data_IF_767124158687
#
_entry.id   IF_767124158687
#
_cell.length_a   1.000
_cell.length_b   1.000
_cell.length_c   1.000
_cell.angle_alpha   90.00
_cell.angle_beta   90.00
_cell.angle_gamma   90.00
#
_symmetry.space_group_name_H-M   'P 1'
#
loop_
_entity.id
_entity.type
_entity.pdbx_description
1 polymer ?
#
# COMPACT_ATOMS: atom_id res chain seq x y z
N UNK A 1 7.79 -1.65 24.57
CA UNK A 1 9.03 -2.88 24.11
C UNK A 1 8.86 -2.23 22.34
N UNK A 2 9.75 -1.84 21.71
CA UNK A 2 10.15 -1.59 20.54
C UNK A 2 10.20 -3.06 19.81
N UNK A 3 9.62 -3.34 19.33
CA UNK A 3 9.15 -4.67 18.19
C UNK A 3 10.77 -4.81 17.41
N UNK A 4 11.19 -6.07 18.08
CA UNK A 4 12.31 -5.83 16.92
C UNK A 4 11.73 -6.25 15.68
N UNK A 5 10.73 -6.75 14.87
CA UNK A 5 10.31 -6.90 13.60
C UNK A 5 10.16 -5.59 13.24
N UNK A 6 9.38 -4.89 13.84
CA UNK A 6 9.07 -3.06 12.82
C UNK A 6 10.82 -2.37 13.31
N UNK A 7 11.71 -2.88 14.15
CA UNK A 7 12.98 -2.31 13.76
C UNK A 7 13.95 -2.40 12.39
N UNK A 8 13.96 -4.03 12.12
CA UNK A 8 14.29 -4.18 10.91
C UNK A 8 13.47 -4.00 9.65
N UNK A 9 12.19 -3.12 9.79
CA UNK A 9 11.66 -2.33 8.70
C UNK A 9 12.13 -1.15 8.56
N UNK A 10 12.15 -0.39 9.66
CA UNK A 10 13.43 0.74 9.71
C UNK A 10 14.88 0.52 9.64
N UNK A 11 15.26 -0.19 9.57
CA UNK A 11 16.84 -0.35 9.44
C UNK A 11 17.07 -0.45 7.82
N UNK A 12 15.94 -0.98 7.09
CA UNK A 12 15.28 -1.44 5.77
C UNK A 12 15.09 -0.17 4.85
N UNK A 13 13.98 0.49 5.63
CA UNK A 13 13.94 1.71 4.33
C UNK A 13 14.82 2.97 5.05
N UNK A 14 14.52 2.48 6.58
CA UNK A 14 15.18 4.50 7.07
C UNK A 14 13.63 5.19 7.34
N UNK A 15 13.66 5.75 8.15
CA UNK A 15 12.67 6.70 8.51
C UNK A 15 12.16 8.03 7.55
N UNK A 16 11.50 8.47 6.59
CA UNK A 16 11.27 9.58 6.10
C UNK A 16 11.04 10.38 6.35
N UNK A 17 10.65 11.65 5.84
CA UNK A 17 10.49 12.95 6.15
C UNK A 17 9.35 13.78 6.45
N UNK A 18 8.33 13.05 5.69
CA UNK A 18 6.75 13.42 6.20
C UNK A 18 6.26 11.92 7.45
N UNK A 19 5.52 12.56 8.45
CA UNK A 19 5.16 12.13 9.03
C UNK A 19 3.83 12.86 9.63
N UNK A 20 2.40 12.25 9.40
CA UNK A 20 1.33 12.73 9.73
C UNK A 20 1.04 11.93 11.54
N UNK A 21 0.73 13.11 12.45
CA UNK A 21 -0.25 12.45 13.87
C UNK A 21 -1.28 12.00 13.62
N UNK A 22 -1.25 10.77 14.11
CA UNK A 22 -2.52 10.03 13.61
C UNK A 22 -3.86 10.65 14.99
N UNK A 23 -5.06 11.06 14.68
CA UNK A 23 -6.09 11.72 15.69
C UNK A 23 -6.50 10.52 16.46
N UNK A 24 -6.46 10.72 18.04
CA UNK A 24 -7.11 9.71 18.48
C UNK A 24 -8.51 9.23 18.37
N UNK A 25 -9.39 9.85 17.18
CA UNK A 25 -10.50 9.55 16.47
C UNK A 25 -10.75 8.57 15.71
N UNK A 26 -8.93 8.82 14.79
CA UNK A 26 -8.51 7.65 13.82
C UNK A 26 -8.39 6.13 14.52
N UNK A 27 -7.79 6.38 15.61
CA UNK A 27 -7.51 5.13 16.31
C UNK A 27 -8.47 4.21 16.98
N UNK A 28 -9.53 5.01 17.46
CA UNK A 28 -10.63 4.85 18.04
C UNK A 28 -11.51 3.81 17.18
N UNK A 29 -11.62 4.40 15.84
CA UNK A 29 -12.45 4.13 15.02
C UNK A 29 -11.57 2.35 14.63
N UNK A 30 -10.55 2.51 14.41
CA UNK A 30 -9.82 1.08 14.07
C UNK A 30 -9.60 0.46 15.14
N UNK A 31 -9.88 0.37 16.55
CA UNK A 31 -9.71 -0.31 17.73
C UNK A 31 -11.16 -1.93 17.39
N UNK A 32 -10.11 -2.77 17.53
CA UNK A 32 -10.36 -3.85 16.89
C UNK A 32 -11.07 -4.37 15.62
N UNK A 33 -10.83 -3.52 14.59
CA UNK A 33 -11.23 -3.67 13.30
C UNK A 33 -9.45 -4.30 12.68
N UNK A 34 -8.45 -3.38 13.18
CA UNK A 34 -7.26 -3.17 12.44
C UNK A 34 -6.62 -3.89 13.84
N UNK A 35 -5.13 -4.94 13.46
CA UNK A 35 -4.31 -5.05 14.72
C UNK A 35 -4.37 -4.19 15.48
N UNK A 36 -3.88 -3.95 17.37
CA UNK A 36 -3.56 -3.23 18.02
C UNK A 36 -2.03 -2.68 17.88
N UNK A 37 -1.18 -4.03 17.54
CA UNK A 37 0.15 -3.41 16.89
C UNK A 37 0.26 -2.72 16.03
N UNK A 38 -0.97 -2.51 14.88
CA UNK A 38 -0.62 -1.36 13.82
C UNK A 38 -1.03 -0.42 14.57
N UNK A 39 -2.32 0.14 15.48
CA UNK A 39 -2.37 1.42 16.04
C UNK A 39 -1.45 1.58 17.12
N UNK A 40 -1.04 0.77 17.52
CA UNK A 40 0.61 0.86 18.19
C UNK A 40 1.50 1.83 17.52
N UNK A 41 1.93 1.29 16.31
CA UNK A 41 2.73 1.92 15.21
C UNK A 41 2.32 3.55 15.04
N UNK A 42 1.19 3.53 14.44
CA UNK A 42 0.51 4.58 14.02
C UNK A 42 0.78 5.46 15.24
N UNK A 43 0.55 5.46 16.44
CA UNK A 43 0.88 6.26 17.64
C UNK A 43 2.05 6.79 17.90
N UNK A 44 3.03 5.90 17.42
CA UNK A 44 4.88 6.31 17.47
C UNK A 44 5.11 6.99 16.38
N UNK A 45 4.75 6.55 15.34
CA UNK A 45 5.51 6.57 13.86
C UNK A 45 4.57 7.41 12.97
N UNK A 46 2.96 7.86 13.28
CA UNK A 46 2.09 8.56 12.25
C UNK A 46 2.15 7.87 11.18
N UNK A 47 1.30 8.52 10.37
CA UNK A 47 1.12 7.80 8.79
C UNK A 47 1.97 8.68 7.97
N UNK A 48 3.28 8.02 7.79
CA UNK A 48 4.47 8.35 7.74
C UNK A 48 4.99 7.75 5.89
N UNK A 49 5.97 8.52 5.54
CA UNK A 49 6.98 8.15 4.94
C UNK A 49 8.17 7.04 5.37
N UNK A 50 8.60 6.43 4.54
CA UNK A 50 10.13 5.63 4.48
C UNK A 50 10.61 5.17 3.22
N UNK A 51 12.17 5.13 3.37
CA UNK A 51 12.91 4.74 2.54
C UNK A 51 12.41 6.06 1.06
N UNK A 52 12.76 7.40 1.75
CA UNK A 52 12.37 8.82 0.64
C UNK A 52 11.47 8.77 0.24
N UNK A 53 10.53 8.22 1.00
CA UNK A 53 8.87 8.21 0.17
C UNK A 53 8.81 6.85 -0.97
N UNK A 54 9.38 5.97 -0.80
CA UNK A 54 9.33 4.21 -1.62
C UNK A 54 7.88 3.68 -0.54
N UNK A 55 8.13 4.07 0.13
CA UNK A 55 6.83 3.23 1.13
C UNK A 55 6.07 4.36 2.20
N UNK A 56 4.78 3.80 2.25
CA UNK A 56 3.57 4.98 2.94
C UNK A 56 3.46 4.04 3.79
N UNK A 57 3.29 4.72 5.17
CA UNK A 57 1.85 3.57 6.13
C UNK A 57 0.68 4.87 6.38
N UNK A 58 -0.17 4.24 5.93
CA UNK A 58 -1.35 5.41 5.24
C UNK A 58 -2.42 5.67 6.22
N UNK A 59 -3.35 6.51 6.12
CA UNK A 59 -4.76 6.61 6.46
C UNK A 59 -6.10 5.82 5.88
N UNK A 60 -6.36 4.25 6.57
CA UNK A 60 -7.19 3.68 5.74
C UNK A 60 -8.50 4.04 5.26
N UNK A 61 -8.87 5.61 5.35
CA UNK A 61 -10.40 6.03 5.42
C UNK A 61 -9.98 6.66 4.23
N UNK A 62 -9.09 7.49 3.92
CA UNK A 62 -8.61 8.15 2.80
C UNK A 62 -8.70 7.20 1.28
N UNK A 63 -8.72 6.01 1.14
CA UNK A 63 -8.13 5.12 0.48
C UNK A 63 -9.83 4.01 0.42
N UNK A 64 -10.87 4.36 1.13
CA UNK A 64 -11.74 3.80 1.51
C UNK A 64 -12.72 3.65 -0.31
N UNK A 65 -12.91 4.87 -0.71
CA UNK A 65 -13.10 4.70 -2.37
C UNK A 65 -13.23 4.12 -3.43
N UNK A 66 -11.43 4.37 -3.00
CA UNK A 66 -10.41 3.65 -3.83
C UNK A 66 -10.57 1.96 -3.91
N UNK A 67 -10.42 1.48 -2.71
CA UNK A 67 -10.62 -0.16 -2.32
C UNK A 67 -11.73 -0.50 -2.79
N UNK A 68 -13.12 0.04 -2.87
CA UNK A 68 -14.42 -0.10 -2.82
C UNK A 68 -14.49 -0.36 -4.48
N UNK A 69 -14.07 0.66 -5.35
CA UNK A 69 -13.88 0.48 -6.52
C UNK A 69 -13.05 -0.31 -6.99
N UNK A 70 -11.89 -0.50 -6.64
CA UNK A 70 -11.10 -1.11 -7.09
C UNK A 70 -11.11 -3.09 -7.01
N UNK A 71 -11.61 -3.13 -5.96
CA UNK A 71 -12.54 -4.65 -5.66
C UNK A 71 -13.77 -4.91 -6.27
N UNK A 72 -14.85 -3.68 -6.30
CA UNK A 72 -15.69 -4.46 -7.08
C UNK A 72 -15.68 -5.19 -8.60
N UNK A 73 -16.72 -6.24 -8.57
CA UNK A 73 -16.76 -7.55 -9.64
C UNK A 73 -15.39 -7.92 -9.61
N UNK A 74 -14.29 -8.46 -8.03
CA UNK A 74 -13.34 -9.27 -8.30
C UNK A 74 -14.00 -10.28 -7.54
N UNK A 75 -12.78 -11.62 -7.46
CA UNK A 75 -13.07 -12.53 -6.79
C UNK A 75 -13.19 -12.48 -4.63
N UNK A 76 -12.27 -11.63 -4.45
CA UNK A 76 -12.50 -11.15 -3.09
C UNK A 76 -13.54 -10.11 -2.74
N UNK A 77 -14.20 -9.05 -3.39
CA UNK A 77 -15.44 -8.44 -3.03
C UNK A 77 -16.09 -9.34 -1.86
N UNK A 78 -16.26 -9.03 -0.88
CA UNK A 78 -17.18 -9.66 -0.01
C UNK A 78 -16.90 -10.74 0.58
N UNK A 79 -15.95 -10.79 0.74
CA UNK A 79 -15.16 -11.76 1.31
C UNK A 79 -14.91 -11.65 2.72
N UNK A 80 -14.41 -10.09 3.15
CA UNK A 80 -13.81 -9.75 3.55
C UNK A 80 -14.17 -7.87 3.24
N UNK A 81 -13.79 -6.80 4.33
CA UNK A 81 -14.21 -5.62 4.51
C UNK A 81 -12.31 -5.01 4.82
N UNK A 82 -11.62 -4.29 3.28
CA UNK A 82 -10.49 -4.59 3.61
C UNK A 82 -10.13 -2.67 3.76
N UNK A 83 -8.83 -2.68 4.06
CA UNK A 83 -8.19 -1.30 4.84
C UNK A 83 -6.85 -1.38 3.92
N UNK A 84 -6.42 -0.48 3.42
CA UNK A 84 -5.18 -0.01 2.77
C UNK A 84 -4.38 0.14 4.27
N UNK A 85 -3.38 -0.54 4.46
CA UNK A 85 -2.04 -0.36 5.74
C UNK A 85 -1.21 0.60 5.20
N UNK A 86 -0.56 0.46 3.86
CA UNK A 86 0.54 0.70 3.85
C UNK A 86 0.26 0.96 1.72
N UNK A 87 1.21 1.71 0.80
CA UNK A 87 1.30 2.07 0.02
C UNK A 87 2.73 2.28 -0.78
N UNK A 88 2.92 1.94 -1.91
CA UNK A 88 4.29 2.16 -2.37
C UNK A 88 4.31 3.77 -3.07
N UNK A 89 5.27 4.09 -3.61
CA UNK A 89 5.55 5.53 -4.36
C UNK A 89 5.02 5.13 -6.04
N UNK A 90 4.19 4.15 -6.13
CA UNK A 90 4.08 3.54 -7.68
C UNK A 90 2.45 3.05 -7.29
N UNK A 91 2.16 3.20 -6.07
CA UNK A 91 0.57 2.99 -6.33
C UNK A 91 0.40 1.37 -6.23
N UNK A 92 1.02 0.49 -5.56
CA UNK A 92 0.81 -0.38 -5.03
C UNK A 92 0.12 -0.97 -3.68
N UNK A 93 -1.06 -0.92 -3.43
CA UNK A 93 -1.77 -0.76 -2.28
C UNK A 93 -1.70 -2.04 -1.24
N UNK A 94 -0.91 -2.45 -0.18
CA UNK A 94 -1.54 -3.55 0.96
C UNK A 94 -2.31 -3.02 1.64
N UNK A 95 -3.27 -4.39 1.22
CA UNK A 95 -4.62 -4.67 1.57
C UNK A 95 -4.38 -5.45 2.89
N UNK A 96 -5.36 -4.85 4.19
CA UNK A 96 -5.30 -5.71 5.40
C UNK A 96 -6.94 -6.07 5.51
N UNK A 97 -7.31 -6.93 5.59
CA UNK A 97 -8.51 -7.88 5.97
C UNK A 97 -8.66 -8.13 7.20
N UNK A 98 -10.36 -7.02 7.69
CA UNK A 98 -10.62 -7.21 9.39
C UNK A 98 -10.67 -8.60 9.80
N UNK A 99 -10.76 -9.87 9.31
CA UNK A 99 -9.99 -11.18 9.99
C UNK A 99 -9.49 -12.15 8.76
N UNK A 100 -9.23 -11.94 7.52
CA UNK A 100 -8.10 -12.39 6.79
C UNK A 100 -6.62 -12.23 6.75
N UNK A 101 -6.78 -11.01 7.28
CA UNK A 101 -4.89 -10.01 7.51
C UNK A 101 -4.13 -9.52 6.15
N UNK A 102 -2.89 -9.51 6.14
CA UNK A 102 -2.70 -8.97 5.17
C UNK A 102 -2.28 -9.97 3.97
N UNK A 103 -3.12 -10.36 3.03
CA UNK A 103 -3.58 -11.61 1.88
C UNK A 103 -3.38 -11.06 0.74
N UNK A 104 -3.78 -10.00 0.34
CA UNK A 104 -4.03 -9.03 -0.68
C UNK A 104 -3.46 -7.26 -1.03
N UNK A 105 -2.08 -7.56 -1.89
CA UNK A 105 -1.80 -6.56 -2.66
C UNK A 105 -2.55 -6.43 -4.13
N UNK A 106 -2.77 -4.91 -3.74
CA UNK A 106 -3.59 -4.55 -5.56
C UNK A 106 -2.64 -3.71 -6.02
N UNK A 107 -1.79 -3.87 -7.04
CA UNK A 107 -0.89 -3.27 -8.26
C UNK A 107 -1.39 -2.62 -9.37
N UNK A 108 -2.03 -1.73 -8.79
CA UNK A 108 -3.26 -0.65 -9.84
C UNK A 108 -1.85 -0.46 -10.92
N UNK A 109 -0.93 0.07 -10.85
CA UNK A 109 0.18 0.57 -12.78
C UNK A 109 -0.12 -0.65 -13.20
N UNK A 110 -0.01 -2.02 -12.47
CA UNK A 110 0.22 -3.46 -13.52
C UNK A 110 -1.48 -3.66 -13.68
N UNK A 111 -2.44 -2.89 -12.91
CA UNK A 111 -3.52 -3.45 -13.13
C UNK A 111 -4.05 -5.03 -12.64
N UNK A 112 -3.28 -5.05 -11.46
CA UNK A 112 -3.47 -6.91 -11.20
C UNK A 112 -3.81 -6.80 -9.49
N UNK A 113 -4.42 -7.87 -9.32
CA UNK A 113 -5.02 -8.01 -7.70
C UNK A 113 -4.32 -9.47 -7.22
N UNK A 114 -3.03 -9.08 -6.48
CA UNK A 114 -2.09 -10.05 -6.51
C UNK A 114 -3.05 -10.71 -5.11
N UNK A 115 -3.23 -12.38 -4.87
CA UNK A 115 -2.95 -13.16 -3.80
C UNK A 115 -2.97 -14.14 -3.94
N UNK A 116 -2.88 -15.09 -2.88
CA UNK A 116 -2.97 -16.80 -2.81
C UNK A 116 -4.60 -17.54 -2.98
N UNK A 117 -4.53 -18.09 -4.34
CA UNK A 117 -6.09 -18.83 -4.59
C UNK A 117 -6.34 -19.47 -3.28
N UNK A 118 -7.02 -19.66 -2.60
CA UNK A 118 -7.51 -20.37 -1.56
C UNK A 118 -7.07 -20.10 -0.24
N UNK A 119 -6.49 -19.03 -0.22
CA UNK A 119 -6.03 -18.59 0.93
C UNK A 119 -6.59 -17.51 1.35
N UNK A 120 -7.26 -16.72 0.88
CA UNK A 120 -7.69 -15.18 0.90
C UNK A 120 -8.77 -15.80 2.17
N UNK A 121 -9.67 -16.21 2.13
CA UNK A 121 -10.83 -16.81 2.64
C UNK A 121 -10.23 -16.86 4.54
N UNK A 122 -8.72 -17.73 4.50
CA UNK A 122 -8.96 -18.04 5.65
C UNK A 122 -8.61 -16.89 6.92
N UNK A 123 -9.25 -17.17 7.77
CA UNK A 123 -8.73 -16.21 8.88
C UNK A 123 -7.81 -16.52 9.38
N UNK A 124 -6.68 -14.44 10.06
CA UNK A 124 -5.74 -14.67 10.28
C UNK A 124 -5.66 -15.50 11.48
N UNK A 125 -4.84 -16.08 12.27
CA UNK A 125 -5.14 -16.70 13.85
C UNK A 125 -4.25 -15.50 14.37
N UNK A 126 -3.38 -14.91 14.74
CA UNK A 126 -2.13 -13.78 15.50
C UNK A 126 -2.66 -12.88 14.04
N UNK A 127 -3.58 -11.62 14.62
CA UNK A 127 -3.13 -10.16 13.86
C UNK A 127 -2.11 -9.49 14.34
N UNK A 128 -2.18 -9.43 15.19
CA UNK A 128 -0.76 -8.71 15.71
C UNK A 128 0.84 -9.19 15.23
N UNK A 129 0.74 -10.25 14.90
CA UNK A 129 2.19 -10.88 14.75
C UNK A 129 2.08 -11.02 13.48
N UNK A 130 1.05 -11.14 12.51
CA UNK A 130 0.73 -10.72 11.01
C UNK A 130 1.25 -9.65 10.99
N UNK A 131 0.84 -8.42 11.12
CA UNK A 131 1.54 -7.23 10.64
C UNK A 131 2.73 -6.99 11.14
N UNK A 132 3.42 -7.64 12.20
CA UNK A 132 4.87 -6.91 12.05
C UNK A 132 5.77 -8.01 11.24
N UNK A 133 5.13 -9.14 10.99
CA UNK A 133 5.97 -10.08 9.71
C UNK A 133 5.61 -9.28 8.45
N UNK A 134 4.38 -8.86 8.11
CA UNK A 134 3.90 -7.76 6.99
C UNK A 134 5.07 -6.83 7.27
N UNK A 135 5.51 -5.71 7.82
CA UNK A 135 6.29 -5.31 7.98
C UNK A 135 7.89 -5.67 7.63
N UNK A 136 8.13 -6.60 8.43
CA UNK A 136 9.44 -7.30 8.34
C UNK A 136 9.98 -7.84 7.13
N UNK A 137 8.81 -8.63 6.32
CA UNK A 137 8.69 -9.27 4.91
C UNK A 137 8.77 -8.11 3.76
N UNK A 138 8.38 -7.15 4.17
CA UNK A 138 8.06 -6.13 3.01
C UNK A 138 10.01 -5.84 2.48
N UNK A 139 10.23 -5.75 1.06
CA UNK A 139 11.74 -5.42 0.55
C UNK A 139 11.82 -4.08 -0.01
N UNK A 140 12.81 -3.66 -0.24
CA UNK A 140 12.82 -1.87 -0.96
C UNK A 140 12.70 -2.76 -2.58
N UNK A 141 13.59 -4.24 -3.00
CA UNK A 141 13.05 -4.88 -4.56
C UNK A 141 11.40 -4.69 -4.66
N UNK A 142 10.85 -5.62 -4.27
CA UNK A 142 9.40 -5.85 -4.23
C UNK A 142 8.75 -4.23 -4.35
N UNK A 143 9.09 -3.45 -3.46
CA UNK A 143 8.57 -2.24 -3.26
C UNK A 143 9.13 -0.78 -4.89
N UNK A 144 9.87 -1.19 -5.81
CA UNK A 144 10.99 -0.58 -6.38
C UNK A 144 10.17 -1.52 -7.87
N UNK A 145 9.23 -0.47 -8.69
CA UNK A 145 9.08 -0.99 -9.98
C UNK A 145 10.40 -0.69 -10.86
N UNK A 146 10.94 -2.12 -11.34
CA UNK A 146 11.75 -1.54 -12.54
C UNK A 146 13.60 -1.22 -11.73
N UNK A 147 13.01 -1.22 -10.42
CA UNK A 147 14.12 -0.33 -9.89
C UNK A 147 14.39 1.23 -10.32
N UNK A 148 12.85 1.49 -10.69
CA UNK A 148 13.13 3.12 -11.29
C UNK A 148 12.66 4.06 -10.19
N UNK A 149 13.17 4.13 -8.83
CA UNK A 149 12.88 4.98 -7.63
C UNK A 149 13.56 5.85 -7.37
N UNK A 150 15.03 5.34 -7.88
CA UNK A 150 16.34 6.33 -7.27
C UNK A 150 16.46 7.27 -8.59
N UNK A 151 15.82 6.65 -9.88
CA UNK A 151 16.11 7.21 -11.21
C UNK A 151 14.60 8.87 -10.86
N UNK A 152 13.55 8.16 -10.72
CA UNK A 152 12.28 9.02 -10.45
C UNK A 152 12.58 9.89 -9.21
N UNK A 153 13.12 9.64 -8.44
CA UNK A 153 13.09 10.60 -7.07
C UNK A 153 14.56 11.45 -7.54
N UNK A 154 15.57 11.26 -8.23
CA UNK A 154 16.02 12.45 -9.28
C UNK A 154 15.55 13.11 -10.13
N UNK A 155 15.07 12.30 -10.91
CA UNK A 155 14.09 13.48 -12.76
C UNK A 155 13.09 14.30 -11.35
N UNK A 156 11.99 13.49 -10.46
CA UNK A 156 10.55 13.73 -10.58
C UNK A 156 10.81 14.79 -9.06
N UNK A 157 11.71 14.61 -8.23
CA UNK A 157 11.67 14.92 -6.63
C UNK A 157 11.10 14.49 -5.95
N UNK A 158 10.92 14.50 -4.60
CA UNK A 158 10.26 13.60 -3.42
C UNK A 158 8.55 13.85 -3.75
N UNK A 159 8.13 13.03 -3.47
CA UNK A 159 6.69 12.67 -3.00
C UNK A 159 5.77 13.33 -1.72
N UNK A 160 5.32 14.17 -1.82
CA UNK A 160 3.88 14.05 -0.95
C UNK A 160 3.25 13.18 -0.44
N UNK A 161 2.36 13.45 0.66
CA UNK A 161 1.27 12.27 1.05
C UNK A 161 0.68 12.10 -0.16
N UNK A 162 -0.23 12.58 -0.78
CA UNK A 162 -1.26 12.39 -2.11
C UNK A 162 -0.97 12.44 -3.24
N UNK A 163 0.96 12.38 -3.19
CA UNK A 163 1.43 11.91 -4.78
C UNK A 163 1.80 10.72 -5.05
N UNK A 164 1.94 9.90 -6.35
CA UNK A 164 2.31 8.97 -6.86
C UNK A 164 3.93 9.43 -7.93
N UNK A 165 4.43 8.62 -8.09
CA UNK A 165 4.86 8.44 -9.54
C UNK A 165 3.88 7.20 -10.48
N UNK A 166 3.40 7.74 -11.30
CA UNK A 166 2.63 6.58 -12.21
C UNK A 166 2.79 7.02 -13.79
N UNK A 167 2.43 5.90 -14.60
CA UNK A 167 2.96 5.93 -15.88
C UNK A 167 2.13 7.04 -16.99
N UNK A 168 2.42 7.60 -17.80
CA UNK A 168 1.99 8.26 -18.66
C UNK A 168 2.66 8.01 -19.81
N UNK A 169 1.89 7.34 -21.02
CA UNK A 169 1.02 6.58 -21.38
C UNK A 169 0.54 5.46 -19.55
N UNK A 170 -0.79 5.29 -19.29
CA UNK A 170 -0.99 4.44 -18.36
C UNK A 170 -0.71 2.78 -18.78
N UNK A 171 -0.06 1.31 -18.03
CA UNK A 171 0.83 0.36 -18.72
C UNK A 171 -0.74 -0.28 -19.42
N UNK A 172 -1.62 -0.25 -18.58
CA UNK A 172 -3.20 -0.97 -19.43
C UNK A 172 -2.99 -0.19 -21.00
N UNK A 173 -2.96 1.04 -21.10
CA UNK A 173 -3.33 1.56 -22.30
C UNK A 173 -2.08 1.28 -23.40
N UNK A 174 -1.17 0.83 -23.04
CA UNK A 174 -0.12 0.45 -23.77
C UNK A 174 1.04 1.44 -23.96
N UNK A 175 1.01 1.62 -22.45
CA UNK A 175 2.56 2.63 -22.06
C UNK A 175 3.61 1.73 -21.29
N UNK A 176 4.86 2.65 -21.78
CA UNK A 176 5.83 1.19 -21.01
C UNK A 176 6.83 1.82 -19.88
N UNK A 177 6.42 0.87 -19.12
CA UNK A 177 7.67 1.46 -17.61
C UNK A 177 8.88 0.96 -17.77
N UNK A 178 9.56 2.40 -18.02
CA UNK A 178 10.57 3.41 -18.36
C UNK A 178 10.27 4.69 -16.96
N UNK A 179 11.89 5.24 -17.09
CA UNK A 179 11.73 6.29 -16.61
C UNK A 179 11.01 7.46 -17.47
N UNK A 180 11.15 7.52 -18.76
CA UNK A 180 10.48 8.63 -19.53
C UNK A 180 8.89 9.08 -19.37
N UNK A 181 8.23 7.76 -19.19
CA UNK A 181 6.81 7.63 -18.93
C UNK A 181 6.43 8.13 -17.39
N UNK A 182 7.64 8.34 -16.66
CA UNK A 182 7.06 8.56 -14.93
C UNK A 182 6.58 10.10 -15.12
N UNK A 183 5.72 10.57 -14.48
CA UNK A 183 5.28 11.81 -13.88
C UNK A 183 4.84 11.56 -12.45
N UNK A 184 4.87 12.84 -12.04
CA UNK A 184 4.45 12.92 -10.61
C UNK A 184 2.70 13.11 -10.65
N UNK A 185 1.82 12.14 -10.16
CA UNK A 185 0.47 12.65 -10.07
C UNK A 185 -0.10 12.57 -8.91
N UNK A 186 -1.38 13.12 -8.83
CA UNK A 186 -2.71 12.67 -7.90
C UNK A 186 -2.38 11.50 -7.69
N UNK A 187 -2.27 10.68 -6.47
CA UNK A 187 -2.43 9.48 -5.69
C UNK A 187 -3.91 9.15 -6.63
N UNK A 188 -4.90 9.69 -5.83
CA UNK A 188 -6.36 9.63 -5.75
C UNK A 188 -6.90 9.47 -7.13
N UNK A 189 -6.85 10.77 -8.13
CA UNK A 189 -7.65 11.24 -9.57
C UNK A 189 -6.67 10.06 -10.17
N UNK A 190 -4.88 9.48 -9.98
CA UNK A 190 -4.63 8.76 -11.00
C UNK A 190 -4.88 7.15 -10.87
N UNK A 191 -4.59 6.86 -9.61
CA UNK A 191 -5.86 5.24 -9.31
C UNK A 191 -6.89 5.19 -10.03
N UNK A 192 -7.41 6.46 -9.68
CA UNK A 192 -9.18 6.25 -10.42
C UNK A 192 -9.17 5.92 -11.51
N UNK A 193 -8.52 6.62 -12.33
CA UNK A 193 -8.08 6.43 -13.90
C UNK A 193 -7.58 5.29 -14.32
N UNK A 194 -6.38 4.96 -13.70
CA UNK A 194 -6.54 2.88 -13.89
C UNK A 194 -7.62 2.61 -13.85
N UNK A 195 -8.17 2.75 -12.88
CA UNK A 195 -9.65 1.60 -12.85
C UNK A 195 -10.60 1.82 -13.64
N UNK A 196 -10.64 3.03 -14.37
CA UNK A 196 -11.80 2.89 -15.85
C UNK A 196 -11.28 2.48 -16.88
N UNK A 197 -10.09 2.30 -17.01
CA UNK A 197 -9.13 1.84 -18.23
C UNK A 197 -9.66 0.35 -18.23
N UNK A 198 -10.43 -0.68 -17.06
CA UNK A 198 -10.34 -1.97 -17.06
C UNK A 198 -10.58 -2.51 -15.71
N UNK A 199 -11.04 -3.70 -15.71
CA UNK A 199 -11.05 -4.42 -14.63
C UNK A 199 -9.95 -5.30 -14.43
N UNK A 200 -9.46 -5.14 -12.65
CA UNK A 200 -8.05 -5.86 -12.60
C UNK A 200 -7.88 -7.64 -12.89
N UNK A 201 -6.99 -7.41 -13.04
CA UNK A 201 -6.81 -9.04 -13.21
C UNK A 201 -5.99 -9.35 -11.87
N UNK A 202 -6.29 -11.29 -11.72
CA UNK A 202 -5.92 -11.92 -10.77
C UNK A 202 -4.43 -12.63 -11.29
N UNK A 203 -3.30 -11.95 -10.74
CA UNK A 203 -2.10 -12.65 -10.20
C UNK A 203 -1.95 -13.66 -9.22
N UNK A 204 -0.82 -14.52 -9.52
CA UNK A 204 -0.28 -14.74 -8.59
C UNK A 204 0.98 -14.42 -7.90
N UNK A 205 1.06 -14.42 -6.87
CA UNK A 205 2.62 -13.87 -5.79
C UNK A 205 3.83 -14.52 -6.88
#
# INVERSE_FOLDING_TARGET
MTDELFDAFIETFGRGKIRQQVPESALSRYRGVLPDRLLEIWREEGWSSYGNGLVWIVDPQAYEGIVEMWLRDTPVAGIDKYHVIARTAFGDLFLWGEGTGPKITLSCPLHTLIFLPGRVEKRVENADRAVSIFFTTLSRADCDKDHLFKRALKRLGPLGAEEMYGFEPALIAGGEMSIDHLEKVDLYVHLSILRQLGAPRVGAF
#
